data_IF_385125183131
#
_entry.id   IF_385125183131
#
_cell.length_a   1.000
_cell.length_b   1.000
_cell.length_c   1.000
_cell.angle_alpha   90.00
_cell.angle_beta   90.00
_cell.angle_gamma   90.00
#
_symmetry.space_group_name_H-M   'P 1'
#
loop_
_entity.id
_entity.type
_entity.pdbx_description
1 polymer ?
#
# COMPACT_ATOMS: atom_id res chain seq x y z
N UNK A 1 -4.37 -26.33 -0.86
CA UNK A 1 -3.99 -24.79 -1.28
C UNK A 1 -4.29 -24.28 -0.42
N UNK A 2 -3.66 -23.35 0.77
CA UNK A 2 -3.94 -23.04 1.72
C UNK A 2 -3.79 -21.67 1.50
N UNK A 3 -4.56 -21.11 0.77
CA UNK A 3 -4.56 -19.27 0.65
C UNK A 3 -4.97 -18.68 1.90
N UNK A 4 -3.83 -18.87 2.96
CA UNK A 4 -3.75 -18.05 4.11
C UNK A 4 -4.77 -16.18 3.95
N UNK A 5 -5.79 -16.12 4.43
CA UNK A 5 -6.23 -15.25 4.24
C UNK A 5 -5.82 -14.19 4.63
N UNK A 6 -5.28 -13.31 3.85
CA UNK A 6 -4.32 -11.81 3.90
C UNK A 6 -6.12 -11.05 4.76
N UNK A 7 -5.61 -10.28 5.63
CA UNK A 7 -6.90 -9.95 6.31
C UNK A 7 -6.76 -8.68 4.91
N UNK A 8 -8.27 -8.80 4.78
CA UNK A 8 -8.10 -7.26 3.45
C UNK A 8 -7.86 -6.24 4.11
N UNK A 9 -6.93 -5.65 2.54
CA UNK A 9 -5.65 -4.36 2.85
C UNK A 9 -6.70 -3.34 3.93
N UNK A 10 -7.84 -2.97 3.54
CA UNK A 10 -8.51 -1.85 4.43
C UNK A 10 -8.76 -2.44 6.21
N UNK A 11 -8.89 -3.77 6.04
CA UNK A 11 -9.21 -4.26 7.68
C UNK A 11 -7.84 -3.83 8.02
N UNK A 12 -6.85 -4.54 7.35
CA UNK A 12 -4.85 -3.95 7.76
C UNK A 12 -4.59 -2.81 7.95
N UNK A 13 -4.93 -1.63 7.43
CA UNK A 13 -4.92 -0.52 7.16
C UNK A 13 -6.10 0.05 8.54
N UNK A 14 -7.20 -0.45 9.20
CA UNK A 14 -7.85 -0.34 10.47
C UNK A 14 -7.27 -0.66 11.81
N UNK A 15 -6.82 -2.07 11.68
CA UNK A 15 -5.82 -2.44 12.49
C UNK A 15 -4.36 -1.89 12.71
N UNK A 16 -4.07 -1.24 11.57
CA UNK A 16 -2.15 -0.94 11.69
C UNK A 16 -1.69 0.25 12.69
N UNK A 17 -1.80 0.31 13.53
CA UNK A 17 -1.10 1.02 14.97
C UNK A 17 0.58 0.97 14.72
N UNK A 18 1.13 1.89 15.56
CA UNK A 18 2.44 1.90 15.67
C UNK A 18 3.20 1.23 16.25
N UNK A 19 2.08 0.11 17.41
CA UNK A 19 2.91 -1.14 18.28
C UNK A 19 2.94 -2.54 17.23
N UNK A 20 2.03 -2.48 15.84
CA UNK A 20 1.92 -3.65 14.81
C UNK A 20 3.46 -3.87 14.77
N UNK A 21 4.59 -3.20 14.51
CA UNK A 21 5.86 -3.67 13.64
C UNK A 21 6.57 -3.58 15.03
N UNK A 22 7.20 -4.85 15.17
CA UNK A 22 7.68 -5.61 16.43
C UNK A 22 8.77 -4.90 16.43
N UNK A 23 9.73 -4.12 17.64
CA UNK A 23 10.83 -3.20 17.70
C UNK A 23 12.04 -3.69 17.54
N UNK A 24 12.44 -4.85 17.19
CA UNK A 24 13.42 -5.94 17.33
C UNK A 24 13.93 -6.25 16.03
N UNK A 25 13.14 -6.39 15.10
CA UNK A 25 12.88 -6.28 13.62
C UNK A 25 14.19 -5.18 13.14
N UNK A 26 14.09 -3.91 13.63
CA UNK A 26 14.76 -2.88 13.36
C UNK A 26 15.97 -3.01 14.40
N UNK A 27 17.20 -2.57 13.34
CA UNK A 27 18.58 -2.04 14.42
C UNK A 27 18.92 -0.62 14.54
N UNK A 28 18.86 -0.63 15.89
CA UNK A 28 19.30 0.79 16.32
C UNK A 28 20.93 1.15 16.30
N UNK A 29 21.09 2.83 15.65
CA UNK A 29 22.53 2.98 15.90
C UNK A 29 22.62 4.46 16.14
N UNK A 30 23.48 5.42 17.07
CA UNK A 30 23.57 6.37 17.66
C UNK A 30 24.65 7.08 17.13
N UNK A 31 24.17 8.07 16.24
CA UNK A 31 25.18 8.91 16.29
C UNK A 31 25.38 10.84 16.61
N UNK A 32 26.17 11.74 16.13
CA UNK A 32 26.25 12.86 16.31
C UNK A 32 24.96 13.66 15.53
N UNK A 33 24.48 14.26 16.44
CA UNK A 33 23.28 15.31 16.10
C UNK A 33 23.95 16.27 14.75
N UNK A 34 23.28 16.73 13.61
CA UNK A 34 23.70 17.45 12.64
C UNK A 34 23.84 19.27 13.05
N UNK A 35 23.35 19.50 13.80
CA UNK A 35 22.87 21.00 14.41
C UNK A 35 24.39 21.89 14.69
N UNK A 36 24.24 23.10 14.64
CA UNK A 36 25.35 24.21 14.61
C UNK A 36 25.89 23.96 15.99
N UNK A 37 27.05 24.09 16.00
CA UNK A 37 27.59 23.63 17.42
C UNK A 37 27.70 24.36 18.31
N UNK A 38 27.47 23.42 19.52
CA UNK A 38 27.73 23.78 21.06
C UNK A 38 28.12 22.56 21.36
N UNK A 39 28.92 23.09 23.26
CA UNK A 39 29.56 21.83 23.73
C UNK A 39 28.59 20.87 24.19
N UNK A 40 27.50 20.61 23.95
CA UNK A 40 26.82 19.32 24.00
C UNK A 40 26.51 18.85 22.64
N UNK A 41 26.59 19.57 21.71
CA UNK A 41 26.55 18.86 20.56
C UNK A 41 27.56 17.49 20.26
N UNK A 42 29.10 18.59 20.33
CA UNK A 42 30.43 17.24 20.34
C UNK A 42 30.37 16.26 21.25
N UNK A 43 29.42 16.07 22.41
CA UNK A 43 29.68 15.36 23.39
C UNK A 43 28.94 14.09 23.17
N UNK A 44 27.22 14.27 23.04
CA UNK A 44 26.27 13.25 23.05
C UNK A 44 25.80 12.42 21.72
N UNK A 45 26.19 11.12 21.14
CA UNK A 45 25.28 10.49 19.60
C UNK A 45 23.92 10.31 20.41
N UNK A 46 23.14 11.70 20.61
CA UNK A 46 22.29 11.94 20.58
C UNK A 46 20.76 11.45 18.93
N UNK A 47 21.45 11.41 18.03
CA UNK A 47 20.78 11.35 16.87
C UNK A 47 20.61 10.14 17.17
N UNK A 48 19.17 9.18 16.40
CA UNK A 48 19.23 8.12 16.57
C UNK A 48 18.73 7.61 14.94
N UNK A 49 19.22 6.24 14.76
CA UNK A 49 19.02 5.71 13.08
C UNK A 49 18.71 4.30 13.27
N UNK A 50 17.23 4.42 12.83
CA UNK A 50 16.46 2.95 12.75
C UNK A 50 17.17 2.60 11.20
N UNK A 51 17.97 1.34 11.08
CA UNK A 51 17.58 0.34 10.01
C UNK A 51 16.74 -0.74 9.98
N UNK A 52 15.74 -0.75 9.26
CA UNK A 52 15.31 -2.04 9.34
C UNK A 52 15.17 -2.88 7.68
N UNK A 53 15.33 -4.25 7.85
CA UNK A 53 15.92 -4.83 6.61
C UNK A 53 13.96 -5.37 5.95
N UNK A 54 14.03 -4.66 5.00
CA UNK A 54 12.72 -4.94 3.71
C UNK A 54 12.28 -6.09 3.81
N UNK A 55 13.18 -7.18 4.25
CA UNK A 55 12.72 -8.82 3.97
C UNK A 55 12.33 -9.07 5.50
N UNK A 56 12.90 -8.70 6.47
CA UNK A 56 12.05 -8.97 7.56
C UNK A 56 10.40 -8.28 7.62
N UNK A 57 10.32 -6.64 6.77
CA UNK A 57 9.19 -6.25 6.86
C UNK A 57 8.03 -6.44 6.19
N UNK A 58 8.60 -6.74 4.98
CA UNK A 58 7.59 -7.10 3.90
C UNK A 58 6.77 -8.53 4.17
N UNK A 59 6.90 -9.49 5.27
CA UNK A 59 6.01 -10.13 5.24
C UNK A 59 4.92 -9.77 6.46
N UNK A 60 4.96 -8.69 7.24
CA UNK A 60 4.74 -7.98 7.69
C UNK A 60 3.03 -7.25 7.52
N UNK A 61 3.10 -6.66 5.94
CA UNK A 61 2.76 -5.68 5.44
C UNK A 61 2.48 -6.32 4.03
N UNK A 62 0.89 -5.35 3.77
CA UNK A 62 0.26 -6.20 2.39
C UNK A 62 0.99 -6.25 1.10
N UNK A 63 0.62 -6.74 0.18
CA UNK A 63 1.82 -7.07 -0.93
C UNK A 63 1.70 -5.86 -1.84
N UNK A 64 1.02 -5.23 -1.49
CA UNK A 64 0.75 -3.68 -2.49
C UNK A 64 1.46 -2.57 -2.23
N UNK A 65 1.95 -2.97 -0.90
CA UNK A 65 3.02 -1.67 -0.13
C UNK A 65 4.16 -2.39 -0.31
N UNK A 66 4.85 -3.31 -0.90
CA UNK A 66 6.28 -4.00 -1.24
C UNK A 66 6.49 -2.91 -2.34
N UNK A 67 6.25 -2.49 -3.47
CA UNK A 67 6.92 -2.13 -4.52
C UNK A 67 6.91 -0.24 -3.96
N UNK A 68 5.73 0.51 -3.86
CA UNK A 68 6.48 1.72 -2.79
C UNK A 68 7.19 1.66 -1.74
N UNK A 69 7.27 0.99 -0.97
CA UNK A 69 8.62 0.84 0.10
C UNK A 69 9.61 0.18 -0.88
N UNK A 70 9.95 -0.31 -1.40
CA UNK A 70 11.07 -0.39 -2.08
C UNK A 70 11.88 0.77 -3.18
N UNK A 71 10.75 1.67 -3.37
CA UNK A 71 10.93 2.51 -4.08
C UNK A 71 10.52 3.83 -3.21
N UNK A 72 10.62 4.21 -1.90
CA UNK A 72 10.64 5.07 -1.16
C UNK A 72 11.75 5.81 -1.13
N UNK A 73 12.07 6.79 -0.86
CA UNK A 73 12.98 7.73 -0.76
C UNK A 73 14.07 7.38 0.65
N UNK A 74 13.38 6.47 1.91
CA UNK A 74 13.82 6.06 2.98
C UNK A 74 14.74 4.41 2.61
N UNK A 75 14.17 4.10 1.91
CA UNK A 75 14.97 2.99 1.21
C UNK A 75 16.19 3.29 0.54
N UNK A 76 17.48 2.35 1.12
CA UNK A 76 18.93 2.52 1.00
C UNK A 76 19.35 0.93 0.40
N UNK A 77 19.65 1.33 -0.64
CA UNK A 77 20.17 0.10 -1.83
C UNK A 77 21.04 -1.37 -0.95
N UNK A 78 20.89 -2.29 -1.68
CA UNK A 78 21.81 -3.18 -1.52
C UNK A 78 23.00 -3.02 -0.71
N UNK A 79 23.58 -2.60 0.36
CA UNK A 79 25.11 -2.66 0.99
C UNK A 79 25.66 -3.75 0.88
N UNK A 80 26.96 -4.17 0.66
CA UNK A 80 27.67 -5.65 0.83
C UNK A 80 27.09 -6.80 1.20
N UNK A 81 26.24 -7.22 0.38
CA UNK A 81 25.57 -8.66 0.13
C UNK A 81 24.15 -8.61 1.25
N UNK A 82 23.75 -7.56 1.93
CA UNK A 82 22.44 -7.48 2.37
C UNK A 82 21.44 -7.06 2.01
N UNK A 83 19.93 -7.25 2.01
CA UNK A 83 19.13 -6.51 1.44
C UNK A 83 18.69 -5.70 1.29
N UNK A 84 17.53 -5.01 0.32
CA UNK A 84 17.48 -3.46 0.79
C UNK A 84 16.79 -3.39 2.07
N UNK A 85 17.31 -2.04 2.94
CA UNK A 85 16.78 -1.66 4.11
C UNK A 85 15.86 -0.48 4.00
N UNK A 86 14.92 -0.13 4.78
CA UNK A 86 14.60 1.15 5.28
C UNK A 86 15.73 1.91 5.98
N UNK A 87 16.29 3.39 6.35
CA UNK A 87 17.19 4.06 6.74
C UNK A 87 16.21 5.27 7.56
N UNK A 88 15.67 5.28 8.97
CA UNK A 88 14.81 6.16 9.42
C UNK A 88 15.96 7.14 10.23
N UNK A 89 15.67 8.40 10.41
CA UNK A 89 16.58 9.02 11.20
C UNK A 89 15.99 9.98 12.17
N UNK A 90 16.31 10.15 13.49
CA UNK A 90 15.65 11.29 14.20
C UNK A 90 16.70 12.12 15.33
N UNK A 91 17.14 13.16 15.28
CA UNK A 91 17.61 14.06 16.37
C UNK A 91 17.00 15.71 16.80
N UNK A 92 15.45 15.37 16.71
CA UNK A 92 14.79 16.02 17.48
C UNK A 92 14.81 16.41 19.06
N UNK A 93 15.60 15.52 19.82
CA UNK A 93 15.77 15.66 21.12
C UNK A 93 17.04 15.36 21.56
N UNK A 94 17.54 15.79 23.21
CA UNK A 94 18.36 15.83 23.19
C UNK A 94 18.49 14.10 23.66
N UNK A 95 17.63 13.49 24.16
CA UNK A 95 17.60 12.54 24.49
C UNK A 95 17.36 10.90 23.59
N UNK A 96 18.49 10.14 23.71
CA UNK A 96 18.36 9.05 22.63
C UNK A 96 16.82 8.13 22.40
N UNK A 97 16.36 7.85 23.49
CA UNK A 97 15.19 7.18 23.86
C UNK A 97 14.40 8.16 23.22
N UNK A 98 13.96 9.36 23.53
CA UNK A 98 13.26 9.89 22.39
C UNK A 98 13.41 9.75 21.17
N UNK A 99 14.48 10.03 20.20
CA UNK A 99 14.66 9.66 19.21
C UNK A 99 14.88 8.50 18.47
N UNK A 100 14.82 7.40 19.16
CA UNK A 100 14.22 6.23 19.10
C UNK A 100 12.99 6.01 18.91
N UNK A 101 11.69 6.55 19.65
CA UNK A 101 10.28 6.87 19.50
C UNK A 101 10.24 7.07 18.12
N UNK A 102 10.75 8.63 18.23
CA UNK A 102 10.40 9.60 16.91
C UNK A 102 10.72 8.52 15.72
N UNK A 103 11.62 7.95 15.44
CA UNK A 103 12.04 6.66 14.18
C UNK A 103 11.01 6.15 14.39
N UNK A 104 10.39 5.17 15.30
CA UNK A 104 9.39 4.20 14.70
C UNK A 104 7.91 4.93 14.55
N UNK A 105 7.89 6.36 14.93
CA UNK A 105 6.69 6.76 14.96
C UNK A 105 6.44 7.50 13.36
N UNK A 106 7.85 7.58 12.86
CA UNK A 106 7.86 8.16 11.47
C UNK A 106 8.15 7.12 10.65
N UNK A 107 8.57 5.80 11.16
CA UNK A 107 7.95 4.44 10.46
C UNK A 107 6.64 4.07 9.99
N UNK A 108 5.70 4.28 11.50
CA UNK A 108 4.65 3.97 11.08
C UNK A 108 3.83 4.89 10.21
N UNK A 109 4.34 6.46 10.27
CA UNK A 109 3.60 7.21 9.14
C UNK A 109 3.94 7.41 8.23
N UNK A 110 5.19 6.69 7.45
CA UNK A 110 5.63 6.50 6.17
C UNK A 110 4.64 5.30 5.41
N UNK A 111 4.33 3.78 6.83
CA UNK A 111 3.85 2.82 5.88
C UNK A 111 2.11 3.19 6.31
N UNK A 112 1.90 3.86 6.74
CA UNK A 112 0.34 4.70 6.78
C UNK A 112 -0.33 5.67 5.68
N UNK A 113 0.78 5.97 5.23
CA UNK A 113 0.71 7.31 3.88
C UNK A 113 0.87 6.50 2.92
N UNK A 114 1.61 5.65 3.08
CA UNK A 114 1.80 4.65 1.66
C UNK A 114 0.73 3.71 1.51
N UNK A 115 -0.08 2.86 2.40
CA UNK A 115 -1.04 2.68 2.62
C UNK A 115 -2.28 3.35 1.88
N UNK A 116 -2.76 4.35 2.58
CA UNK A 116 -3.79 5.31 2.37
C UNK A 116 -3.93 5.63 0.97
N UNK A 117 -2.26 5.52 0.41
CA UNK A 117 -2.24 5.96 -1.52
C UNK A 117 -2.52 4.82 -2.03
N UNK A 118 -1.98 3.98 -1.68
CA UNK A 118 -2.16 2.49 -2.59
C UNK A 118 -3.60 2.18 -2.58
N UNK A 119 -3.72 2.15 -1.12
CA UNK A 119 -5.77 1.15 -1.08
C UNK A 119 -6.04 2.36 -1.72
N UNK A 120 -7.40 2.07 -2.69
CA UNK A 120 -8.08 2.64 -3.21
C UNK A 120 -9.10 3.12 -2.16
N UNK A 121 -9.55 4.29 -1.76
CA UNK A 121 -10.60 4.71 -0.45
C UNK A 121 -12.00 3.95 -1.03
N UNK A 122 -12.70 3.90 -0.22
CA UNK A 122 -13.97 3.52 -0.51
C UNK A 122 -14.85 4.39 -1.82
N UNK A 123 -14.83 3.42 -2.97
CA UNK A 123 -15.80 3.70 -4.32
C UNK A 123 -16.93 4.21 -3.47
N UNK A 124 -16.78 6.16 -3.78
CA UNK A 124 -17.63 6.82 -3.78
C UNK A 124 -19.12 6.39 -4.13
N UNK A 125 -20.15 6.59 -3.41
CA UNK A 125 -21.69 5.77 -3.86
C UNK A 125 -21.82 6.20 -5.20
N UNK A 126 -21.55 6.90 -5.26
CA UNK A 126 -21.94 7.46 -6.82
C UNK A 126 -21.04 6.57 -8.00
N UNK A 127 -19.98 6.80 -7.44
CA UNK A 127 -19.07 5.57 -8.42
C UNK A 127 -19.17 4.39 -8.50
N UNK A 128 -19.85 3.94 -7.55
CA UNK A 128 -20.88 2.36 -7.53
C UNK A 128 -21.93 2.39 -8.04
N UNK A 129 -22.83 3.65 -8.16
CA UNK A 129 -24.43 3.87 -9.06
C UNK A 129 -23.51 3.81 -10.33
N UNK A 130 -22.53 4.49 -11.14
CA UNK A 130 -22.42 4.72 -12.14
C UNK A 130 -21.84 3.33 -12.87
N UNK A 131 -20.81 2.89 -12.21
CA UNK A 131 -20.35 1.21 -12.85
C UNK A 131 -21.76 0.31 -12.57
N UNK A 132 -22.86 0.47 -11.64
CA UNK A 132 -23.86 -0.69 -11.74
C UNK A 132 -25.02 -0.02 -13.24
N UNK A 133 -25.27 1.23 -13.58
CA UNK A 133 -25.78 1.60 -14.32
C UNK A 133 -25.17 1.76 -15.77
N UNK A 134 -23.81 1.38 -16.24
CA UNK A 134 -23.14 1.30 -16.78
C UNK A 134 -22.95 -0.31 -17.74
N UNK A 135 -23.45 -1.31 -16.23
CA UNK A 135 -23.41 -2.62 -16.44
C UNK A 135 -25.34 -3.16 -17.37
N UNK A 136 -25.84 -2.18 -16.55
CA UNK A 136 -27.00 -2.52 -16.89
C UNK A 136 -26.99 -1.89 -18.42
N UNK A 137 -26.80 -0.77 -18.80
CA UNK A 137 -26.87 -0.62 -20.28
C UNK A 137 -26.69 -1.17 -21.20
N UNK A 138 -25.64 -1.91 -20.42
CA UNK A 138 -24.71 -2.52 -21.37
C UNK A 138 -25.31 -3.73 -21.82
N UNK A 139 -26.28 -4.70 -20.99
CA UNK A 139 -26.64 -5.87 -20.54
C UNK A 139 -27.96 -5.31 -21.36
N UNK A 140 -28.81 -4.16 -21.26
CA UNK A 140 -29.79 -4.05 -22.39
C UNK A 140 -29.01 -4.15 -23.79
N UNK A 141 -28.16 -3.18 -23.44
CA UNK A 141 -28.00 -3.05 -25.61
C UNK A 141 -27.59 -4.86 -25.69
N UNK A 142 -26.90 -5.43 -25.02
CA UNK A 142 -26.58 -7.02 -25.54
C UNK A 142 -28.02 -7.78 -26.15
N UNK A 143 -29.20 -7.29 -25.27
CA UNK A 143 -30.37 -8.25 -25.12
C UNK A 143 -31.17 -7.73 -26.06
N UNK A 144 -31.22 -6.33 -26.54
CA UNK A 144 -31.63 -5.53 -27.65
C UNK A 144 -30.93 -6.20 -28.88
N UNK A 145 -29.62 -6.02 -29.05
CA UNK A 145 -29.09 -7.25 -30.03
C UNK A 145 -29.47 -8.69 -29.99
N UNK A 146 -29.23 -9.44 -29.21
CA UNK A 146 -30.04 -10.53 -29.44
C UNK A 146 -31.81 -10.65 -30.25
N UNK A 147 -32.55 -9.60 -29.51
CA UNK A 147 -33.61 -9.66 -30.02
C UNK A 147 -33.76 -9.22 -31.74
N UNK A 148 -32.98 -8.44 -32.01
CA UNK A 148 -32.88 -7.82 -33.29
C UNK A 148 -32.76 -9.14 -34.16
N UNK A 149 -31.45 -9.84 -33.80
CA UNK A 149 -30.83 -10.94 -34.51
C UNK A 149 -31.76 -12.10 -34.37
N UNK A 150 -32.63 -12.14 -33.62
CA UNK A 150 -33.46 -12.89 -33.42
C UNK A 150 -34.94 -12.98 -34.11
N UNK A 151 -35.27 -11.49 -34.87
CA UNK A 151 -36.56 -10.88 -35.22
C UNK A 151 -35.80 -11.42 -36.77
N UNK A 152 -34.61 -11.15 -37.40
CA UNK A 152 -34.07 -11.22 -38.45
C UNK A 152 -34.25 -12.58 -39.25
N UNK A 153 -33.68 -13.27 -38.32
CA UNK A 153 -33.65 -14.81 -38.19
C UNK A 153 -35.04 -15.54 -38.53
N UNK A 154 -36.21 -15.25 -38.36
CA UNK A 154 -37.08 -15.53 -37.96
C UNK A 154 -38.21 -14.60 -39.23
N UNK A 155 -37.75 -13.54 -39.65
CA UNK A 155 -38.24 -13.13 -40.90
C UNK A 155 -37.66 -13.99 -42.13
N UNK A 156 -36.08 -14.15 -42.23
CA UNK A 156 -36.04 -14.97 -43.53
C UNK A 156 -36.58 -16.45 -43.42
N UNK A 157 -36.75 -16.97 -42.46
CA UNK A 157 -37.49 -18.70 -42.25
C UNK A 157 -39.10 -18.28 -42.68
N UNK A 158 -39.85 -17.27 -42.47
CA UNK A 158 -41.16 -17.07 -42.91
C UNK A 158 -41.43 -16.58 -44.24
N UNK A 159 -40.40 -15.69 -45.03
CA UNK A 159 -40.22 -15.79 -46.52
C UNK A 159 -40.23 -17.13 -47.54
N UNK A 160 -39.73 -18.56 -46.24
CA UNK A 160 -39.15 -19.49 -47.69
C UNK A 160 -40.53 -20.62 -47.35
N UNK A 161 -41.68 -20.15 -46.68
CA UNK A 161 -42.70 -20.84 -46.13
C UNK A 161 -44.05 -20.70 -47.67
N UNK A 162 -43.92 -19.30 -48.30
CA UNK A 162 -44.85 -19.48 -49.32
C UNK A 162 -45.13 -19.61 -50.53
N UNK A 163 -43.79 -20.97 -51.15
CA UNK A 163 -43.94 -21.40 -52.39
C UNK A 163 -43.96 -23.01 -52.09
N UNK A 164 -44.84 -23.18 -51.47
CA UNK A 164 -45.66 -24.61 -51.67
C UNK A 164 -47.10 -24.94 -51.95
#
# INVERSE_FOLDING_TARGET
MLRLLQPSRRQWLRSFDSRTIPRHLGQISFSRSSGPGGQNVNKVNSKATLKLPLDALLPLVPLVLHAPLRASRYAVGKSQGQGQALLIQSDESRKQASNVDSCFDKLHQLLRSTAEEVIPGETSPEQQKRVRDLQRAQNEARLKGKKLQSKKKSDRRSSRSDYD
#
